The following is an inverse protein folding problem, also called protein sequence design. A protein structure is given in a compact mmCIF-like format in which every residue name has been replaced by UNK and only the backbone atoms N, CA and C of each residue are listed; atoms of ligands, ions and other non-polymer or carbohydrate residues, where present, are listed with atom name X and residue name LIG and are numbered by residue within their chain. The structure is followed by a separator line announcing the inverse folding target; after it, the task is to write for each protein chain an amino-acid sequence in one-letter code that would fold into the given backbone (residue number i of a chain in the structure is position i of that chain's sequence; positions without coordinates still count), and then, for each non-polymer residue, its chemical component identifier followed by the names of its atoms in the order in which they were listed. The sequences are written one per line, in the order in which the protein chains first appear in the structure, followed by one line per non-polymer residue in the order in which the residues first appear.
data_IF_869902332450
#
_entry.id   IF_869902332450
#
_cell.length_a   1.000
_cell.length_b   1.000
_cell.length_c   1.000
_cell.angle_alpha   90.00
_cell.angle_beta   90.00
_cell.angle_gamma   90.00
#
_symmetry.space_group_name_H-M   'P 1'
#
loop_
_entity.id
_entity.type
_entity.pdbx_description
1 polymer ?
#
# COMPACT_ATOMS: atom_id res chain seq x y z
N UNK A 1 -8.90 -31.56 2.62
CA UNK A 1 -9.20 -32.05 1.57
C UNK A 1 -8.30 -32.24 0.62
N UNK A 2 -8.51 -33.41 0.23
CA UNK A 2 -6.94 -33.63 -0.73
C UNK A 2 -7.30 -34.13 -1.83
N UNK A 3 -6.62 -33.81 -2.95
CA UNK A 3 -7.01 -33.85 -4.29
C UNK A 3 -5.70 -34.92 -5.28
N UNK A 4 -5.97 -35.76 -6.07
CA UNK A 4 -5.18 -37.06 -6.50
C UNK A 4 -4.73 -36.15 -7.72
N UNK A 5 -3.61 -35.82 -7.52
CA UNK A 5 -2.95 -35.76 -9.41
C UNK A 5 -2.02 -36.92 -10.01
N UNK A 6 -2.64 -36.70 -11.03
CA UNK A 6 -2.20 -37.83 -11.78
C UNK A 6 0.04 -37.58 -12.31
N UNK A 7 0.38 -38.55 -12.59
CA UNK A 7 2.02 -38.73 -12.61
C UNK A 7 2.24 -38.01 -14.17
N UNK A 8 1.36 -37.95 -15.47
CA UNK A 8 1.62 -37.16 -16.68
C UNK A 8 1.27 -35.38 -16.28
N UNK A 9 0.49 -35.07 -15.04
CA UNK A 9 0.38 -33.33 -15.05
C UNK A 9 1.74 -32.99 -14.64
N UNK A 10 2.76 -32.84 -15.44
CA UNK A 10 3.83 -32.08 -14.90
C UNK A 10 3.33 -30.36 -14.68
N UNK A 11 3.20 -30.24 -13.58
CA UNK A 11 3.38 -28.76 -12.90
C UNK A 11 4.59 -28.27 -12.76
N UNK A 12 4.74 -27.46 -14.55
CA UNK A 12 5.60 -26.74 -15.27
C UNK A 12 6.02 -25.44 -14.41
N UNK A 13 6.62 -25.36 -13.60
CA UNK A 13 6.77 -24.34 -13.14
C UNK A 13 7.53 -23.35 -13.77
N UNK A 14 6.58 -22.61 -15.26
CA UNK A 14 7.25 -21.21 -15.68
C UNK A 14 7.27 -19.56 -14.78
N UNK A 15 8.71 -20.16 -14.40
CA UNK A 15 9.35 -18.73 -14.17
C UNK A 15 9.93 -17.91 -15.13
N UNK A 16 9.20 -16.93 -15.77
CA UNK A 16 9.83 -16.27 -16.85
C UNK A 16 9.74 -14.61 -16.57
N UNK A 17 11.00 -14.39 -16.21
CA UNK A 17 11.43 -12.76 -15.72
C UNK A 17 11.64 -11.53 -16.81
N UNK A 18 10.02 -11.70 -17.57
CA UNK A 18 10.50 -11.67 -19.33
C UNK A 18 10.65 -9.77 -19.10
N UNK A 19 10.21 -8.75 -18.45
CA UNK A 19 10.38 -8.21 -18.37
C UNK A 19 10.95 -6.77 -17.21
N UNK A 20 11.71 -6.34 -16.52
CA UNK A 20 11.97 -5.59 -15.17
C UNK A 20 11.03 -3.99 -15.56
N UNK A 21 10.40 -3.59 -17.05
CA UNK A 21 9.90 -2.31 -17.09
C UNK A 21 8.40 -1.98 -16.82
N UNK A 22 7.80 -3.45 -17.08
CA UNK A 22 6.20 -3.87 -16.36
C UNK A 22 6.56 -4.85 -15.63
N UNK A 23 6.22 -4.20 -14.19
CA UNK A 23 6.13 -5.01 -12.69
C UNK A 23 4.68 -5.62 -12.85
N UNK A 24 4.09 -5.47 -13.51
CA UNK A 24 2.60 -6.30 -13.72
C UNK A 24 2.85 -7.89 -14.45
N UNK A 25 3.57 -8.14 -15.40
CA UNK A 25 3.91 -9.25 -16.16
C UNK A 25 4.82 -9.86 -15.27
N UNK A 26 5.96 -9.13 -14.55
CA UNK A 26 6.71 -10.03 -13.33
C UNK A 26 5.88 -10.56 -12.21
N UNK A 27 4.18 -10.23 -12.28
CA UNK A 27 3.62 -10.34 -11.07
C UNK A 27 3.03 -11.72 -10.64
N UNK A 28 3.20 -12.55 -11.72
CA UNK A 28 2.74 -13.55 -11.78
C UNK A 28 3.47 -15.08 -11.70
N UNK A 29 3.87 -14.97 -10.51
CA UNK A 29 5.11 -16.36 -10.57
C UNK A 29 4.34 -17.85 -10.85
N UNK A 30 3.38 -17.96 -10.75
CA UNK A 30 2.51 -18.88 -11.55
C UNK A 30 1.52 -18.97 -11.30
N UNK A 31 0.50 -19.17 -12.73
CA UNK A 31 -0.61 -19.68 -13.35
C UNK A 31 -0.76 -20.44 -13.82
N UNK A 32 -0.96 -21.39 -14.09
CA UNK A 32 -1.26 -23.02 -14.22
C UNK A 32 -2.76 -23.69 -14.38
N UNK A 33 -2.91 -23.64 -15.59
CA UNK A 33 -4.58 -24.36 -15.42
C UNK A 33 -4.00 -26.34 -15.67
N UNK A 34 -4.58 -26.40 -14.53
CA UNK A 34 -4.41 -28.03 -14.15
C UNK A 34 -6.00 -28.94 -14.47
N UNK A 35 -5.81 -30.20 -15.22
CA UNK A 35 -7.28 -31.05 -15.68
C UNK A 35 -6.40 -32.18 -14.42
N UNK A 36 -7.81 -31.93 -13.51
CA UNK A 36 -7.74 -33.16 -12.81
C UNK A 36 -9.30 -34.10 -13.18
N UNK A 37 -8.75 -35.38 -12.88
CA UNK A 37 -9.72 -36.27 -13.74
C UNK A 37 -10.65 -36.63 -12.27
N UNK A 38 -11.77 -37.43 -12.51
CA UNK A 38 -12.71 -37.60 -11.52
C UNK A 38 -12.56 -38.82 -10.84
N UNK A 39 -11.65 -38.83 -10.07
CA UNK A 39 -11.34 -39.50 -9.45
C UNK A 39 -11.98 -39.84 -7.77
N UNK A 40 -12.61 -41.18 -7.23
CA UNK A 40 -13.43 -40.80 -6.35
C UNK A 40 -13.20 -39.97 -5.11
N UNK A 41 -11.73 -39.18 -4.72
CA UNK A 41 -11.56 -38.52 -4.01
C UNK A 41 -12.09 -37.22 -4.70
N UNK A 42 -11.33 -36.74 -6.17
CA UNK A 42 -11.77 -35.60 -6.75
C UNK A 42 -13.09 -35.24 -6.96
N UNK A 43 -13.99 -36.61 -7.08
CA UNK A 43 -15.51 -35.76 -7.59
C UNK A 43 -16.04 -36.20 -6.11
N UNK A 44 -15.42 -36.41 -4.43
CA UNK A 44 -15.70 -35.71 -3.50
C UNK A 44 -15.95 -34.38 -3.18
N UNK A 45 -14.43 -33.74 -3.82
CA UNK A 45 -14.28 -32.45 -3.77
C UNK A 45 -14.80 -31.07 -4.12
N UNK A 46 -15.21 -31.80 -5.61
CA UNK A 46 -15.44 -31.14 -6.86
C UNK A 46 -17.02 -31.09 -7.66
N UNK A 47 -17.54 -32.99 -7.10
CA UNK A 47 -18.64 -33.81 -7.84
C UNK A 47 -19.36 -32.57 -7.20
N UNK A 48 -20.55 -32.05 -7.70
CA UNK A 48 -21.60 -31.34 -7.41
C UNK A 48 -21.63 -29.73 -7.31
N UNK A 49 -20.50 -29.36 -7.08
CA UNK A 49 -20.41 -27.70 -7.14
C UNK A 49 -20.89 -26.87 -8.45
N UNK A 50 -20.82 -27.72 -9.41
CA UNK A 50 -21.71 -26.65 -10.75
C UNK A 50 -22.86 -26.55 -10.76
N UNK A 51 -23.80 -26.81 -9.68
CA UNK A 51 -25.09 -26.62 -9.74
C UNK A 51 -25.68 -25.84 -8.36
N UNK A 52 -25.79 -24.49 -9.20
CA UNK A 52 -25.80 -23.37 -8.43
C UNK A 52 -27.58 -22.88 -7.55
N UNK A 53 -28.21 -24.66 -7.84
CA UNK A 53 -29.49 -24.24 -7.22
C UNK A 53 -29.44 -25.14 -6.03
N UNK A 54 -28.16 -25.39 -5.40
CA UNK A 54 -27.63 -26.59 -4.08
C UNK A 54 -26.87 -25.50 -2.73
N UNK A 55 -27.89 -25.73 -2.10
CA UNK A 55 -26.92 -24.69 -0.89
C UNK A 55 -25.46 -25.03 -0.19
N UNK A 56 -24.59 -24.46 -0.70
CA UNK A 56 -23.41 -25.06 0.23
C UNK A 56 -23.54 -24.33 2.37
N UNK A 57 -24.25 -25.42 2.71
CA UNK A 57 -24.28 -24.77 4.08
C UNK A 57 -23.03 -25.23 4.61
N UNK A 58 -22.59 -24.05 5.79
CA UNK A 58 -21.81 -23.81 6.75
C UNK A 58 -21.98 -24.90 8.01
N UNK A 59 -21.54 -25.52 8.72
CA UNK A 59 -21.67 -26.55 9.65
C UNK A 59 -23.20 -27.16 9.83
N UNK A 60 -22.75 -28.45 10.07
CA UNK A 60 -24.12 -29.02 10.37
C UNK A 60 -24.20 -30.38 9.83
N UNK A 61 -23.81 -31.60 10.20
CA UNK A 61 -24.49 -33.10 9.98
C UNK A 61 -25.18 -33.58 8.66
N UNK A 62 -24.76 -33.42 7.76
CA UNK A 62 -24.93 -33.95 6.51
C UNK A 62 -23.61 -33.61 5.79
N UNK A 63 -23.26 -34.75 4.44
CA UNK A 63 -22.28 -34.57 3.87
C UNK A 63 -22.61 -33.89 2.82
N UNK A 64 -22.24 -32.17 2.97
CA UNK A 64 -21.86 -31.63 2.14
C UNK A 64 -20.45 -30.91 1.51
N UNK A 65 -20.09 -30.87 0.22
CA UNK A 65 -18.56 -30.27 -0.02
C UNK A 65 -18.94 -28.75 0.19
N UNK A 66 -17.28 -28.41 0.74
CA UNK A 66 -17.14 -27.03 1.61
C UNK A 66 -16.57 -25.98 0.62
N UNK A 67 -16.32 -27.09 -0.89
CA UNK A 67 -15.45 -26.06 -2.01
C UNK A 67 -17.12 -25.06 -2.55
N UNK A 68 -16.49 -23.60 -2.89
CA UNK A 68 -17.20 -22.71 -3.52
C UNK A 68 -16.47 -22.33 -4.79
N UNK A 69 -17.12 -22.45 -5.74
CA UNK A 69 -16.05 -22.36 -7.04
C UNK A 69 -16.12 -20.72 -7.33
N UNK A 70 -17.20 -20.12 -7.12
CA UNK A 70 -17.22 -18.76 -6.88
C UNK A 70 -16.12 -17.95 -5.83
N UNK A 71 -15.83 -18.57 -4.74
CA UNK A 71 -14.55 -18.13 -4.18
C UNK A 71 -13.32 -18.47 -4.39
N UNK A 72 -12.63 -17.59 -4.11
CA UNK A 72 -10.92 -18.58 -4.05
C UNK A 72 -10.61 -19.22 -2.60
N UNK A 73 -10.44 -20.77 -2.56
CA UNK A 73 -10.32 -21.57 -2.34
C UNK A 73 -8.74 -22.06 -1.98
N UNK A 74 -7.84 -21.85 -1.10
CA UNK A 74 -7.10 -21.89 -0.66
C UNK A 74 -6.14 -23.37 -1.32
N UNK A 75 -5.11 -23.62 -1.68
CA UNK A 75 -4.39 -24.85 -2.00
C UNK A 75 -2.96 -24.91 -1.22
N UNK A 76 -2.70 -25.91 -1.27
CA UNK A 76 -0.89 -26.31 -0.68
C UNK A 76 -0.47 -27.70 -1.57
N UNK A 77 0.41 -27.18 -2.44
CA UNK A 77 0.75 -28.21 -3.36
C UNK A 77 1.89 -29.22 -2.50
N UNK A 78 1.91 -30.87 -1.93
CA UNK A 78 2.83 -30.76 -1.50
C UNK A 78 4.04 -32.28 -2.16
N UNK A 79 4.75 -32.42 -2.41
CA UNK A 79 5.66 -33.52 -3.10
C UNK A 79 6.39 -34.60 -2.36
N UNK A 80 6.13 -35.77 -2.99
CA UNK A 80 6.12 -36.64 -2.34
C UNK A 80 7.13 -37.54 -1.10
N UNK A 81 7.44 -36.39 -1.10
CA UNK A 81 8.46 -35.77 0.90
C UNK A 81 7.79 -35.58 1.39
N UNK A 82 6.32 -34.83 1.21
CA UNK A 82 5.92 -34.01 2.14
C UNK A 82 6.03 -33.07 2.34
N UNK A 83 6.62 -32.05 1.48
CA UNK A 83 7.15 -30.75 1.29
C UNK A 83 6.60 -29.99 0.71
N UNK A 84 6.36 -28.49 1.10
CA UNK A 84 5.37 -28.02 0.42
C UNK A 84 6.41 -27.06 -0.71
N UNK A 85 5.94 -27.61 -2.03
CA UNK A 85 6.34 -27.53 -3.32
C UNK A 85 5.50 -26.13 -3.59
N UNK A 86 4.09 -25.45 -3.21
CA UNK A 86 3.78 -24.06 -4.12
C UNK A 86 2.36 -23.87 -2.89
N UNK A 87 2.20 -22.96 -2.69
CA UNK A 87 0.50 -22.19 -1.89
C UNK A 87 0.06 -21.26 -2.68
N UNK A 88 -0.90 -21.18 -2.54
CA UNK A 88 -1.96 -20.11 -3.27
C UNK A 88 -3.51 -20.17 -3.14
N UNK A 89 -4.38 -19.39 -4.18
CA UNK A 89 -5.66 -19.84 -4.50
C UNK A 89 -5.96 -20.97 -5.99
N UNK A 90 -7.11 -21.19 -5.75
CA UNK A 90 -7.22 -22.01 -6.85
C UNK A 90 -8.66 -21.98 -7.09
N UNK A 91 -9.14 -21.73 -8.22
CA UNK A 91 -11.06 -21.70 -9.22
C UNK A 91 -10.78 -22.90 -9.66
N UNK A 92 -12.22 -23.43 -9.23
CA UNK A 92 -12.47 -24.36 -10.86
C UNK A 92 -13.01 -23.51 -11.80
N UNK A 93 -12.92 -23.64 -13.40
CA UNK A 93 -13.03 -23.12 -14.52
C UNK A 93 -14.32 -23.44 -14.81
N UNK A 94 -14.41 -24.98 -14.96
CA UNK A 94 -14.92 -25.73 -15.89
C UNK A 94 -14.95 -27.30 -15.30
N UNK A 95 -15.99 -27.90 -15.76
CA UNK A 95 -16.02 -29.04 -15.11
C UNK A 95 -16.55 -30.02 -17.38
N UNK A 96 -16.00 -30.61 -17.76
CA UNK A 96 -15.99 -31.78 -18.60
C UNK A 96 -16.62 -33.03 -18.32
N UNK A 97 -17.71 -33.33 -19.03
CA UNK A 97 -17.90 -34.80 -18.78
C UNK A 97 -17.93 -35.44 -20.39
N UNK A 98 -16.95 -36.52 -20.80
CA UNK A 98 -16.93 -37.43 -21.60
C UNK A 98 -17.24 -38.72 -21.73
N UNK A 99 -18.03 -39.09 -22.53
CA UNK A 99 -18.12 -40.46 -22.36
C UNK A 99 -18.58 -41.55 -21.16
N UNK A 100 -18.93 -40.61 -19.53
CA UNK A 100 -18.79 -40.98 -18.48
C UNK A 100 -17.66 -40.64 -17.50
N UNK A 101 -16.63 -40.32 -18.10
CA UNK A 101 -15.00 -39.20 -17.50
C UNK A 101 -15.38 -38.19 -17.35
N UNK A 102 -15.18 -37.71 -16.39
CA UNK A 102 -15.84 -36.29 -15.79
C UNK A 102 -14.12 -36.32 -15.35
N UNK A 103 -14.11 -34.74 -15.87
CA UNK A 103 -12.79 -33.66 -15.79
C UNK A 103 -12.79 -32.83 -15.35
N UNK A 104 -12.14 -32.21 -14.34
CA UNK A 104 -12.11 -30.47 -13.68
C UNK A 104 -11.29 -29.62 -14.22
N UNK A 105 -11.22 -28.34 -14.62
CA UNK A 105 -10.33 -27.84 -14.98
C UNK A 105 -10.29 -26.91 -13.74
N UNK A 106 -9.11 -26.37 -13.14
CA UNK A 106 -8.29 -25.88 -12.25
C UNK A 106 -7.53 -24.66 -12.22
N UNK A 107 -7.73 -23.51 -12.33
CA UNK A 107 -6.60 -22.63 -12.68
C UNK A 107 -5.76 -22.73 -11.14
N UNK A 108 -4.76 -22.47 -11.09
CA UNK A 108 -4.01 -22.39 -9.69
C UNK A 108 -3.62 -21.06 -9.55
N UNK A 109 -3.31 -20.30 -9.06
CA UNK A 109 -2.70 -18.72 -8.81
C UNK A 109 -1.28 -18.84 -7.73
N UNK A 110 -0.29 -18.71 -7.49
CA UNK A 110 0.99 -19.09 -6.55
C UNK A 110 0.36 -17.28 -5.72
N UNK A 111 1.14 -17.77 -4.32
CA UNK A 111 0.82 -17.12 -3.04
C UNK A 111 1.03 -15.68 -3.16
N UNK A 112 2.09 -15.12 -4.18
CA UNK A 112 3.02 -13.78 -4.51
C UNK A 112 1.88 -12.95 -5.28
N UNK A 113 1.03 -13.51 -6.47
CA UNK A 113 -0.21 -12.61 -6.96
C UNK A 113 -1.37 -12.58 -6.03
N UNK A 114 -1.91 -13.93 -5.08
CA UNK A 114 -2.58 -13.50 -4.32
C UNK A 114 -2.30 -12.19 -2.99
N UNK A 115 -0.64 -12.20 -2.52
CA UNK A 115 -0.17 -11.25 -1.85
C UNK A 115 -0.33 -10.14 -2.18
N UNK A 116 -0.11 -9.24 -3.84
CA UNK A 116 -0.26 -8.55 -4.31
C UNK A 116 -1.88 -8.04 -4.19
N UNK A 117 -2.81 -8.79 -4.88
CA UNK A 117 -3.29 -8.79 -4.99
C UNK A 117 -4.56 -8.58 -3.58
N UNK A 118 -4.38 -8.84 -2.66
CA UNK A 118 -4.70 -8.71 -1.17
C UNK A 118 -4.17 -7.13 -0.61
N UNK A 119 -3.38 -6.66 -0.87
CA UNK A 119 -2.27 -5.01 -0.68
C UNK A 119 -3.29 -4.28 -1.71
N UNK A 120 -3.76 -4.49 -3.05
CA UNK A 120 -3.84 -3.52 -4.39
C UNK A 120 -6.04 -3.58 -4.04
N UNK A 121 -6.44 -4.59 -3.12
CA UNK A 121 -7.88 -4.80 -3.13
C UNK A 121 -8.28 -5.09 -2.07
N UNK A 122 -9.30 -4.67 -1.59
CA UNK A 122 -10.16 -4.99 0.12
C UNK A 122 -10.95 -6.45 -0.53
N UNK A 123 -11.56 -6.88 0.90
CA UNK A 123 -12.50 -8.11 0.98
C UNK A 123 -13.69 -8.09 -0.23
N UNK A 124 -13.91 -6.47 -0.62
CA UNK A 124 -15.46 -6.33 -1.46
C UNK A 124 -14.98 -6.37 -2.99
N UNK A 125 -13.35 -6.35 -3.02
CA UNK A 125 -12.83 -5.81 -4.72
C UNK A 125 -12.52 -4.42 -4.92
N UNK A 126 -12.74 -3.16 -3.92
CA UNK A 126 -12.71 -1.78 -3.72
C UNK A 126 -11.12 -1.91 -4.00
N UNK A 127 -10.27 -1.34 -4.54
CA UNK A 127 -9.07 -0.94 -4.42
C UNK A 127 -8.60 -0.01 -3.69
N UNK A 128 -7.68 -0.52 -3.09
CA UNK A 128 -7.10 0.12 -2.07
C UNK A 128 -5.95 1.04 -2.19
N UNK A 129 -5.81 2.27 -1.48
CA UNK A 129 -4.27 2.91 -1.47
C UNK A 129 -3.28 2.74 -0.31
N UNK A 130 -2.07 3.42 -0.36
CA UNK A 130 -1.00 3.10 0.90
C UNK A 130 -1.73 4.04 2.01
N UNK A 131 -2.94 4.99 1.98
CA UNK A 131 -3.58 5.03 2.84
C UNK A 131 -4.36 4.26 3.22
N UNK A 132 -4.60 3.38 3.15
CA UNK A 132 -5.72 2.15 3.54
C UNK A 132 -4.93 0.85 4.22
N UNK A 133 -3.46 1.31 4.02
CA UNK A 133 -2.42 0.76 5.24
C UNK A 133 -2.35 0.75 6.96
N UNK A 134 -2.58 0.30 7.63
CA UNK A 134 -2.32 0.28 9.12
C UNK A 134 -1.22 0.21 9.06
N UNK A 135 -0.19 1.60 9.71
CA UNK A 135 1.08 1.56 9.83
C UNK A 135 0.84 1.36 11.63
N UNK A 136 0.06 1.46 12.24
CA UNK A 136 0.36 1.55 13.63
C UNK A 136 -0.14 0.60 14.65
N UNK A 137 -0.28 -0.93 13.60
CA UNK A 137 -1.12 -2.08 13.98
C UNK A 137 -2.08 -2.52 14.19
N UNK A 138 -2.84 -3.54 14.39
CA UNK A 138 -3.86 -4.34 14.01
C UNK A 138 -4.93 -3.32 14.17
N UNK A 139 -5.08 -2.80 15.69
CA UNK A 139 -5.88 -1.80 15.67
C UNK A 139 -5.79 -0.48 15.33
N UNK A 140 -4.70 -0.11 14.60
CA UNK A 140 -4.98 1.31 13.54
C UNK A 140 -6.63 1.32 13.47
N UNK A 141 -7.16 2.99 14.05
CA UNK A 141 -8.02 3.72 13.25
C UNK A 141 -7.71 4.59 11.96
N UNK A 142 -8.59 4.77 11.14
CA UNK A 142 -8.27 5.50 9.90
C UNK A 142 -7.97 6.43 9.94
N UNK A 143 -8.14 7.22 11.42
CA UNK A 143 -7.02 8.50 11.72
C UNK A 143 -5.71 8.54 12.49
N UNK A 144 -5.13 7.51 12.54
CA UNK A 144 -3.68 6.98 12.50
C UNK A 144 -2.57 7.82 12.18
N UNK A 145 -2.79 8.83 10.79
CA UNK A 145 -1.68 9.42 10.74
C UNK A 145 -2.51 10.77 10.45
N UNK A 146 -3.52 11.28 11.27
CA UNK A 146 -4.60 12.57 10.87
C UNK A 146 -3.41 13.54 12.04
N UNK A 147 -3.03 14.93 11.36
CA UNK A 147 -2.75 15.88 11.80
C UNK A 147 -2.89 17.34 11.59
N UNK A 148 -3.10 18.31 11.87
CA UNK A 148 -3.39 19.71 11.78
C UNK A 148 -2.23 20.15 11.16
N UNK A 149 -1.54 20.76 10.04
CA UNK A 149 -0.72 21.40 9.53
C UNK A 149 -0.82 22.51 9.95
N UNK A 150 0.26 23.05 10.62
CA UNK A 150 0.77 24.11 11.74
C UNK A 150 2.30 24.07 11.81
N UNK A 151 2.76 25.53 12.72
CA UNK A 151 3.89 25.72 12.90
C UNK A 151 4.42 24.49 14.09
N UNK A 152 3.72 24.04 15.12
CA UNK A 152 3.88 23.16 16.09
C UNK A 152 3.87 21.73 15.61
N UNK A 153 3.04 21.28 14.21
CA UNK A 153 3.21 19.87 14.05
C UNK A 153 4.64 19.49 13.46
N UNK A 154 4.48 20.83 12.58
CA UNK A 154 6.38 20.81 11.68
C UNK A 154 7.02 20.31 13.20
N UNK A 155 7.15 21.33 14.00
CA UNK A 155 8.27 21.68 15.08
C UNK A 155 7.94 20.25 15.70
N UNK A 156 7.19 19.71 16.27
CA UNK A 156 6.84 18.20 16.83
C UNK A 156 7.86 16.94 16.02
N UNK A 157 7.32 17.53 14.43
CA UNK A 157 7.96 16.29 13.54
C UNK A 157 9.20 16.15 13.97
N UNK A 158 10.19 17.42 13.72
CA UNK A 158 11.57 17.71 13.78
C UNK A 158 11.83 17.31 15.11
N UNK A 159 11.19 17.64 16.50
CA UNK A 159 11.81 16.91 17.58
C UNK A 159 11.63 15.57 17.83
N UNK A 160 10.71 14.90 17.36
CA UNK A 160 10.26 13.32 17.14
C UNK A 160 11.73 12.47 16.02
N UNK A 161 12.11 13.46 15.48
CA UNK A 161 13.50 12.90 14.18
C UNK A 161 14.67 13.26 15.44
N UNK A 162 14.66 14.41 16.01
CA UNK A 162 15.94 13.98 16.83
C UNK A 162 16.08 13.71 18.51
N UNK A 163 15.03 12.86 18.46
CA UNK A 163 14.70 11.60 18.98
C UNK A 163 13.96 12.33 20.45
N UNK A 164 13.20 12.93 20.34
CA UNK A 164 12.09 13.78 21.19
C UNK A 164 10.54 12.51 21.77
N UNK A 165 10.94 11.64 22.81
CA UNK A 165 10.10 10.92 22.95
C UNK A 165 8.28 11.55 23.11
N UNK A 166 8.44 12.58 23.47
CA UNK A 166 7.18 13.00 24.49
C UNK A 166 6.32 13.70 23.70
N UNK A 167 6.34 13.89 22.08
CA UNK A 167 5.63 13.81 20.74
C UNK A 167 5.27 12.59 20.67
N UNK A 168 4.37 12.78 19.53
CA UNK A 168 3.54 11.59 19.26
C UNK A 168 4.77 10.57 17.91
N UNK A 169 4.63 9.72 17.90
CA UNK A 169 5.12 8.62 17.66
C UNK A 169 4.87 8.29 15.78
N UNK A 170 3.63 9.30 15.72
CA UNK A 170 2.52 9.55 14.13
C UNK A 170 4.42 9.82 13.68
N UNK A 171 4.87 10.99 13.93
CA UNK A 171 6.29 11.38 13.31
C UNK A 171 7.27 10.74 12.89
N UNK A 172 7.48 9.15 13.10
CA UNK A 172 8.30 8.58 12.99
C UNK A 172 7.79 7.71 11.65
N UNK A 173 6.62 7.94 10.91
CA UNK A 173 5.98 7.43 9.97
C UNK A 173 5.96 8.84 8.54
N UNK A 174 5.17 9.87 9.31
CA UNK A 174 5.47 10.80 8.14
C UNK A 174 6.11 12.09 9.13
N UNK A 175 7.04 12.99 8.09
CA UNK A 175 7.67 14.22 8.96
C UNK A 175 7.57 14.93 8.22
N UNK A 176 8.61 16.04 8.16
CA UNK A 176 8.27 17.26 6.90
C UNK A 176 9.87 17.51 6.43
N UNK A 177 9.92 17.84 4.97
CA UNK A 177 11.35 17.90 4.36
C UNK A 177 11.09 19.76 4.01
N UNK A 178 12.06 20.53 4.17
CA UNK A 178 12.12 21.41 3.71
C UNK A 178 12.71 21.43 2.36
N UNK A 179 11.84 21.55 1.17
CA UNK A 179 12.09 21.32 -0.64
C UNK A 179 12.37 22.61 -1.08
N UNK A 180 13.48 22.49 -2.30
CA UNK A 180 12.96 23.73 -3.23
C UNK A 180 11.75 23.63 -3.87
N UNK A 181 10.62 24.82 -3.46
CA UNK A 181 9.10 24.85 -4.36
C UNK A 181 9.18 25.87 -5.56
N UNK A 182 10.55 26.54 -5.52
CA UNK A 182 10.71 27.80 -6.85
C UNK A 182 9.99 29.15 -5.86
N UNK A 183 9.36 29.84 -7.06
CA UNK A 183 9.00 31.09 -6.49
C UNK A 183 7.02 30.64 -6.26
N UNK A 184 6.96 31.21 -5.10
CA UNK A 184 5.58 30.86 -4.86
C UNK A 184 4.21 30.99 -5.59
N UNK A 185 3.67 30.17 -5.81
CA UNK A 185 2.36 30.08 -6.93
C UNK A 185 1.14 30.20 -6.27
N UNK A 186 0.11 30.94 -6.97
CA UNK A 186 -1.28 31.09 -6.42
C UNK A 186 -1.26 32.79 -5.72
N UNK A 187 -1.84 32.83 -4.10
CA UNK A 187 -2.13 34.04 -4.15
C UNK A 187 -1.33 34.96 -2.84
N UNK A 188 -0.24 34.67 -3.32
CA UNK A 188 0.93 35.51 -3.37
C UNK A 188 2.38 35.99 -4.25
N UNK A 189 2.58 37.28 -4.54
CA UNK A 189 3.33 37.14 -5.43
C UNK A 189 4.60 37.25 -4.78
N UNK A 190 5.62 36.66 -5.58
CA UNK A 190 7.09 36.75 -5.03
C UNK A 190 8.11 37.92 -5.07
N UNK A 191 7.36 39.02 -5.37
CA UNK A 191 8.33 39.81 -5.25
C UNK A 191 7.52 41.33 -4.25
N UNK A 192 6.41 40.39 -3.43
CA UNK A 192 5.65 41.46 -2.41
C UNK A 192 5.90 40.68 -0.80
N UNK A 193 6.18 41.93 -0.23
CA UNK A 193 6.26 41.19 1.07
C UNK A 193 5.54 42.23 2.17
N UNK A 194 5.34 42.15 2.90
CA UNK A 194 4.72 42.97 4.25
C UNK A 194 6.17 43.80 5.19
N UNK A 195 6.22 44.92 5.49
CA UNK A 195 7.67 45.29 6.03
C UNK A 195 6.43 45.97 6.86
N UNK A 196 7.33 45.83 8.46
CA UNK A 196 6.55 46.85 9.37
C UNK A 196 7.67 48.02 9.15
N UNK A 197 6.99 49.47 8.89
CA UNK A 197 7.34 50.08 8.83
C UNK A 197 7.99 51.12 9.48
N UNK A 198 7.90 50.96 11.17
CA UNK A 198 8.80 51.12 12.27
C UNK A 198 10.61 50.51 12.27
N UNK A 199 9.97 49.12 11.74
CA UNK A 199 11.49 48.18 11.98
C UNK A 199 12.47 48.29 10.65
N UNK A 200 11.38 49.03 9.36
CA UNK A 200 12.37 48.98 8.29
C UNK A 200 12.87 51.08 7.99
N UNK A 201 12.09 51.52 8.70
CA UNK A 201 12.70 53.25 8.62
C UNK A 201 11.92 53.77 7.34
N UNK A 202 11.27 52.98 6.70
CA UNK A 202 11.26 53.05 5.42
C UNK A 202 9.53 54.67 4.76
N UNK A 203 9.50 55.39 4.70
CA UNK A 203 8.60 55.81 4.25
C UNK A 203 7.35 54.88 3.33
N UNK A 204 5.74 55.52 4.15
CA UNK A 204 4.69 55.01 3.83
C UNK A 204 4.92 55.37 2.38
N UNK A 205 4.52 54.29 1.32
CA UNK A 205 4.84 54.97 0.01
C UNK A 205 3.03 55.64 -0.22
N UNK A 206 3.08 56.58 -0.90
CA UNK A 206 1.98 57.36 -1.20
C UNK A 206 0.80 56.71 -1.52
N UNK A 207 -0.18 56.91 -1.28
CA UNK A 207 -1.43 56.34 -1.67
C UNK A 207 -1.66 54.96 -0.64
N UNK A 208 -1.04 54.45 0.21
CA UNK A 208 -0.76 53.34 0.91
C UNK A 208 -1.28 53.90 2.33
N UNK A 209 -2.43 52.80 3.00
CA UNK A 209 -2.85 53.29 4.38
C UNK A 209 -2.04 52.08 5.29
N UNK A 210 -0.96 52.23 5.93
CA UNK A 210 -0.30 51.10 7.17
C UNK A 210 -1.58 50.62 7.83
N UNK A 211 -1.47 49.57 7.64
CA UNK A 211 -2.25 48.90 8.11
C UNK A 211 -1.91 47.81 9.51
N UNK A 212 -1.90 48.67 10.99
CA UNK A 212 -1.14 48.14 11.85
C UNK A 212 0.07 47.89 11.93
N UNK A 213 0.81 49.26 11.52
CA UNK A 213 1.97 49.25 11.21
C UNK A 213 2.45 48.65 9.71
N UNK A 214 2.06 48.18 9.21
CA UNK A 214 2.53 46.69 7.95
C UNK A 214 2.35 47.90 6.64
N UNK A 215 3.20 47.85 6.24
CA UNK A 215 3.13 48.30 4.55
C UNK A 215 3.30 46.82 3.60
N UNK A 216 2.72 46.96 2.08
CA UNK A 216 2.62 45.73 1.09
C UNK A 216 4.05 46.84 0.60
N UNK A 217 5.44 46.06 0.34
CA UNK A 217 6.17 46.52 -0.20
C UNK A 217 6.48 45.39 -1.49
N UNK A 218 7.22 46.45 -2.28
CA UNK A 218 7.63 45.46 -3.84
C UNK A 218 9.19 45.61 -3.87
N UNK A 219 9.28 43.90 -3.97
CA UNK A 219 10.91 43.49 -3.52
C UNK A 219 11.59 44.13 -4.99
N UNK A 220 12.70 44.38 -5.09
CA UNK A 220 13.71 44.29 -6.27
C UNK A 220 13.52 43.82 -7.54
N UNK A 221 13.20 42.33 -6.66
CA UNK A 221 12.90 41.11 -7.69
C UNK A 221 11.87 39.90 -6.96
N UNK A 222 11.80 38.92 -8.18
CA UNK A 222 11.36 38.23 -7.37
C UNK A 222 11.71 36.85 -6.12
N UNK A 223 11.57 36.51 -5.37
CA UNK A 223 12.71 35.90 -4.15
C UNK A 223 11.52 34.38 -3.78
N UNK A 224 12.87 33.37 -4.11
CA UNK A 224 12.46 31.72 -3.50
C UNK A 224 11.93 31.72 -1.94
N UNK A 225 11.23 31.07 -1.89
CA UNK A 225 11.38 30.78 -0.36
C UNK A 225 12.91 30.81 0.57
N UNK A 226 13.72 30.02 -0.33
CA UNK A 226 15.18 30.08 0.37
C UNK A 226 16.04 30.82 0.79
N UNK A 227 15.96 32.21 -0.23
CA UNK A 227 16.27 33.33 -0.39
C UNK A 227 15.67 34.35 0.43
N UNK A 228 14.57 33.78 1.04
CA UNK A 228 14.11 34.60 1.95
C UNK A 228 13.97 33.98 3.36
N UNK A 229 14.18 32.77 3.51
CA UNK A 229 14.53 31.75 4.17
C UNK A 229 12.82 31.76 5.35
N UNK A 230 12.12 31.56 3.92
CA UNK A 230 10.16 31.50 4.62
C UNK A 230 9.97 29.75 4.24
N UNK A 231 10.02 29.38 6.04
CA UNK A 231 9.95 27.85 6.29
C UNK A 231 8.41 27.90 6.64
N UNK A 232 7.72 28.56 6.57
CA UNK A 232 6.15 28.54 7.06
C UNK A 232 5.51 27.05 7.01
N UNK A 233 5.10 26.13 7.75
CA UNK A 233 3.83 25.30 7.56
C UNK A 233 3.90 24.53 6.53
N UNK A 234 2.95 25.38 5.76
CA UNK A 234 2.67 24.91 4.39
C UNK A 234 3.39 25.21 2.99
N UNK A 235 4.81 25.54 3.62
CA UNK A 235 5.60 25.36 2.35
C UNK A 235 6.68 24.15 2.58
N UNK A 236 6.40 23.58 3.83
CA UNK A 236 6.84 22.32 3.73
C UNK A 236 6.05 21.06 3.08
N UNK A 237 7.00 20.12 2.64
CA UNK A 237 7.01 19.03 1.90
C UNK A 237 6.79 18.15 3.07
N UNK A 238 5.17 17.46 2.96
CA UNK A 238 4.95 16.19 4.18
C UNK A 238 6.10 14.95 3.27
N UNK A 239 7.12 14.01 4.40
CA UNK A 239 7.30 13.03 3.72
C UNK A 239 6.73 11.93 4.40
N UNK A 240 7.10 10.50 3.85
CA UNK A 240 6.75 9.29 4.33
C UNK A 240 8.10 8.49 4.28
N UNK A 241 8.46 7.35 5.28
CA UNK A 241 9.41 6.95 6.00
C UNK A 241 9.06 5.46 4.79
N UNK A 242 10.45 5.22 3.95
CA UNK A 242 9.84 4.10 3.48
C UNK A 242 10.12 2.59 3.76
N UNK A 243 10.86 2.66 5.48
CA UNK A 243 10.92 1.83 6.51
C UNK A 243 9.21 1.17 6.55
N UNK A 244 9.21 2.39 7.44
CA UNK A 244 7.36 2.25 7.65
C UNK A 244 6.46 1.87 6.54
N UNK A 245 6.52 1.76 4.97
CA UNK A 245 5.79 1.55 4.20
C UNK A 245 5.71 -0.15 3.89
N UNK A 246 7.36 -0.55 4.09
CA UNK A 246 7.61 -1.72 4.24
C UNK A 246 7.09 -2.47 4.78
N UNK A 247 7.36 -1.83 5.89
CA UNK A 247 6.83 -2.60 7.32
C UNK A 247 5.52 -3.08 7.45
N UNK A 248 4.83 -2.28 6.94
CA UNK A 248 3.03 -1.72 7.01
C UNK A 248 2.84 -3.13 5.72
N UNK A 249 3.53 -3.30 4.63
CA UNK A 249 3.18 -4.18 3.97
C UNK A 249 3.21 -5.39 4.11
N UNK A 250 4.45 -5.72 4.64
CA UNK A 250 4.71 -7.00 5.77
C UNK A 250 4.01 -7.44 6.89
N UNK A 251 3.04 -6.49 7.52
CA UNK A 251 2.16 -6.78 8.09
C UNK A 251 1.09 -7.53 7.60
N UNK A 252 0.54 -9.04 8.30
CA UNK A 252 -0.29 -10.05 7.84
C UNK A 252 -1.88 -9.61 7.77
N UNK A 253 -2.56 -8.61 8.90
CA UNK A 253 -3.25 -8.10 8.77
C UNK A 253 -3.67 -7.29 7.47
N UNK A 254 -2.50 -6.43 7.13
CA UNK A 254 -2.49 -5.44 5.87
C UNK A 254 -2.49 -6.55 4.28
N UNK A 255 -1.51 -8.06 4.38
CA UNK A 255 -1.49 -7.92 3.15
C UNK A 255 -2.30 -9.51 2.87
N UNK A 256 -3.21 -9.83 4.04
CA UNK A 256 -3.97 -10.70 3.67
C UNK A 256 -3.61 -12.57 4.38
N UNK A 257 -3.03 -12.18 5.26
CA UNK A 257 -2.32 -13.08 6.35
C UNK A 257 -1.13 -13.87 6.35
N UNK A 258 -0.51 -13.50 4.99
CA UNK A 258 1.23 -14.12 4.79
C UNK A 258 2.03 -13.30 5.95
N UNK A 259 3.18 -14.70 6.09
CA UNK A 259 3.71 -14.14 6.70
C UNK A 259 5.15 -13.54 5.81
N UNK A 260 5.88 -12.52 5.33
CA UNK A 260 6.84 -12.26 4.59
C UNK A 260 8.01 -12.19 5.76
N UNK A 261 9.05 -12.67 4.94
CA UNK A 261 10.45 -12.85 4.90
C UNK A 261 11.48 -12.13 4.28
N UNK A 262 11.41 -10.91 4.69
CA UNK A 262 12.42 -9.81 4.15
C UNK A 262 14.13 -10.30 3.90
N UNK A 263 15.02 -10.23 3.38
CA UNK A 263 16.50 -10.11 3.57
C UNK A 263 16.89 -9.79 5.07
N UNK A 264 17.52 -10.07 5.66
CA UNK A 264 17.63 -9.60 7.06
C UNK A 264 19.49 -8.60 6.45
N UNK A 265 20.01 -8.76 5.95
CA UNK A 265 21.48 -8.21 5.41
C UNK A 265 20.88 -6.83 5.17
N UNK A 266 19.88 -6.70 4.08
CA UNK A 266 19.50 -5.30 3.72
C UNK A 266 18.50 -4.57 4.57
N UNK A 267 17.38 -5.69 4.90
CA UNK A 267 16.20 -5.28 5.48
C UNK A 267 16.54 -5.06 7.58
N UNK A 268 17.10 -4.19 7.76
CA UNK A 268 17.64 -4.42 9.25
C UNK A 268 17.55 -3.31 9.73
N UNK A 269 17.75 -2.74 11.27
CA UNK A 269 17.73 -1.42 11.66
C UNK A 269 19.66 -0.03 11.31
N UNK A 270 20.25 -1.65 11.21
CA UNK A 270 21.58 -1.10 10.99
C UNK A 270 21.89 -0.61 9.37
N UNK A 271 20.84 -0.80 8.34
CA UNK A 271 20.79 -0.08 7.20
C UNK A 271 20.38 1.16 6.84
N UNK A 272 21.30 2.11 6.88
CA UNK A 272 20.40 3.28 6.87
C UNK A 272 20.04 3.89 5.27
N UNK A 273 20.12 2.90 4.28
CA UNK A 273 19.27 2.99 3.35
C UNK A 273 17.88 2.32 3.17
N UNK A 274 17.58 1.79 4.27
CA UNK A 274 16.22 1.14 4.89
C UNK A 274 15.43 2.06 5.76
N UNK A 275 16.36 2.30 6.93
CA UNK A 275 16.19 3.55 8.22
C UNK A 275 16.06 4.88 7.96
N UNK A 276 16.71 5.12 6.50
CA UNK A 276 16.78 6.91 7.36
C UNK A 276 16.25 7.08 5.31
N UNK A 277 15.49 6.51 4.72
CA UNK A 277 15.06 6.82 3.11
C UNK A 277 13.90 7.21 3.76
N UNK A 278 13.19 8.60 3.04
CA UNK A 278 12.00 9.63 2.97
C UNK A 278 11.80 9.85 1.99
N UNK A 279 10.20 9.25 1.08
CA UNK A 279 9.88 9.74 0.18
C UNK A 279 8.75 11.11 0.58
N UNK A 280 9.28 12.22 -0.39
CA UNK A 280 8.88 13.48 -0.15
C UNK A 280 7.22 12.98 -0.96
N UNK A 281 6.26 13.60 -0.69
CA UNK A 281 4.79 13.80 -0.72
C UNK A 281 4.46 14.91 -1.32
N UNK A 282 3.51 15.06 -2.38
CA UNK A 282 3.47 16.34 -3.21
C UNK A 282 2.70 17.65 -2.01
N UNK A 283 2.90 18.77 -2.64
CA UNK A 283 2.60 19.87 -1.34
C UNK A 283 0.72 19.88 -1.51
N UNK A 284 0.25 19.61 -0.05
CA UNK A 284 -1.24 19.66 0.15
C UNK A 284 -1.34 20.94 -0.27
N UNK A 285 -2.16 21.12 -1.42
CA UNK A 285 -2.96 22.19 -1.82
C UNK A 285 -3.54 22.88 -1.31
N UNK A 286 -3.43 23.87 -0.68
CA UNK A 286 -3.90 24.99 0.70
C UNK A 286 -5.59 24.84 -0.34
N UNK A 287 -6.46 24.82 0.10
CA UNK A 287 -7.93 24.77 0.70
C UNK A 287 -8.85 23.65 0.80
N UNK A 288 -9.01 23.57 2.05
CA UNK A 288 -9.48 21.77 3.03
C UNK A 288 -8.70 20.76 2.95
N UNK A 289 -8.04 20.58 4.01
CA UNK A 289 -7.88 19.21 4.78
C UNK A 289 -9.16 19.44 5.45
N UNK A 290 -10.18 18.48 4.94
CA UNK A 290 -11.11 18.17 6.37
C UNK A 290 -10.71 16.55 6.06
N UNK A 291 -10.29 16.21 7.22
CA UNK A 291 -10.84 14.26 6.91
C UNK A 291 -11.87 13.86 7.76
#
# INVERSE_FOLDING_TARGET
MEVDLQDETFILFNYTMEDMSNPTVVRNSYSQQITLKGTPQNNKVFGQIWKTDRVTQYGGSQSGVNFDPTQKTPFTIYNEMSEILESGYCKLDSMTTTSGRVEYKVSLFGGLGSFFYSLAYDSNGKKRTLADLKYTGSDATDNELNFTLNATAVKNAWKRLAGDTSVSSLWDIINFAPAYNGYPGGLFDADKALVNVEDAGLPVPDGYNASNGWVLATLPKKYTEWEVKDLRSYLQKPCIKMSAVIDAICMSYNNGGYQVVLDNTFFNSSNPYYTDTWLTLPIPNSVNINI
#
